data_IF_292612782990
#
_entry.id   IF_292612782990
#
_cell.length_a   1.000
_cell.length_b   1.000
_cell.length_c   1.000
_cell.angle_alpha   90.00
_cell.angle_beta   90.00
_cell.angle_gamma   90.00
#
_symmetry.space_group_name_H-M   'P 1'
#
loop_
_entity.id
_entity.type
_entity.pdbx_description
1 polymer ?
#
# COMPACT_ATOMS: atom_id res chain seq x y z
N UNK A 1 3.58 11.00 -6.87
CA UNK A 1 2.47 10.75 -5.77
C UNK A 1 3.11 9.38 -5.02
N UNK A 2 3.59 9.25 -3.99
CA UNK A 2 4.16 7.85 -3.88
C UNK A 2 3.47 7.73 -2.28
N UNK A 3 2.57 6.57 -1.89
CA UNK A 3 1.69 5.70 -1.13
C UNK A 3 1.38 4.15 -0.39
N UNK A 4 1.74 5.06 0.90
CA UNK A 4 1.76 3.47 1.29
C UNK A 4 0.58 3.15 2.02
N UNK A 5 -0.08 2.50 3.00
CA UNK A 5 -0.92 2.12 3.76
C UNK A 5 -1.03 0.59 3.96
N UNK A 6 -0.72 0.43 5.47
CA UNK A 6 -0.62 -1.10 5.80
C UNK A 6 -0.99 -1.47 6.83
N UNK A 7 -2.40 -1.22 7.24
CA UNK A 7 -2.77 -1.77 8.67
C UNK A 7 -2.94 -3.80 8.69
N UNK A 8 -2.15 -4.13 9.57
CA UNK A 8 -2.25 -5.77 9.91
C UNK A 8 -2.18 -5.80 11.16
N UNK A 9 -3.62 -6.93 11.20
CA UNK A 9 -3.62 -7.37 12.48
C UNK A 9 -3.00 -8.67 12.82
N UNK A 10 -2.41 -8.61 13.94
CA UNK A 10 -1.86 -9.98 14.28
C UNK A 10 -2.90 -10.63 15.61
N UNK A 11 -2.44 -11.92 15.99
CA UNK A 11 -2.76 -12.46 17.16
C UNK A 11 -3.15 -11.72 18.68
N UNK A 12 -1.38 -10.57 18.71
CA UNK A 12 -1.52 -10.40 20.19
C UNK A 12 -1.07 -8.64 20.09
N UNK A 13 -1.04 -8.34 18.41
CA UNK A 13 -1.36 -6.90 18.54
C UNK A 13 -1.85 -6.48 16.85
N UNK A 14 -1.89 -5.04 16.62
CA UNK A 14 -2.21 -4.57 15.18
C UNK A 14 -0.92 -3.96 14.95
N UNK A 15 -0.82 -3.76 13.14
CA UNK A 15 0.32 -2.57 13.57
C UNK A 15 -0.31 -1.92 12.36
N UNK A 16 -0.53 -0.08 12.89
CA UNK A 16 -0.83 0.73 11.41
C UNK A 16 0.79 1.30 10.61
N UNK A 17 1.05 1.58 9.46
CA UNK A 17 1.82 1.98 8.58
C UNK A 17 1.73 3.04 7.68
N UNK A 18 1.88 4.01 8.24
CA UNK A 18 1.31 4.84 6.68
C UNK A 18 2.39 5.75 6.37
N UNK A 19 2.89 5.78 4.94
CA UNK A 19 4.05 6.59 4.25
C UNK A 19 2.98 7.15 3.05
N UNK A 20 3.94 8.63 3.05
CA UNK A 20 3.41 9.32 1.53
C UNK A 20 5.00 10.28 0.81
N UNK A 21 5.64 10.01 -0.01
CA UNK A 21 6.91 10.64 0.21
C UNK A 21 6.53 11.78 -1.55
N UNK A 22 7.01 12.28 -1.44
CA UNK A 22 7.40 13.50 -2.85
C UNK A 22 8.05 12.74 -3.71
N UNK A 23 8.14 13.01 -5.11
CA UNK A 23 8.72 12.48 -5.71
C UNK A 23 10.92 12.20 -5.70
N UNK A 24 10.96 12.89 -5.27
CA UNK A 24 12.62 12.78 -4.31
C UNK A 24 12.78 11.98 -3.09
N UNK A 25 11.13 11.16 -2.84
CA UNK A 25 11.46 10.51 -1.74
C UNK A 25 11.26 11.55 0.02
N UNK A 26 10.91 12.50 -0.52
CA UNK A 26 10.82 13.78 1.06
C UNK A 26 9.66 12.80 1.32
N UNK A 27 9.25 12.11 2.85
CA UNK A 27 8.66 12.15 3.51
C UNK A 27 7.64 12.79 3.89
N UNK A 28 6.58 13.71 3.44
CA UNK A 28 5.30 14.48 3.51
C UNK A 28 4.33 13.83 5.31
N UNK A 29 4.11 12.59 4.96
CA UNK A 29 3.38 11.71 6.24
C UNK A 29 4.41 10.73 6.51
N UNK A 30 4.66 10.40 7.33
CA UNK A 30 5.25 8.79 8.41
C UNK A 30 4.96 8.46 9.31
N UNK A 31 4.14 7.67 9.39
CA UNK A 31 3.82 6.74 10.97
C UNK A 31 4.12 5.16 10.58
N UNK A 32 4.47 4.41 11.83
CA UNK A 32 4.47 3.80 11.76
C UNK A 32 4.08 2.91 13.50
N UNK A 33 2.94 2.34 13.92
CA UNK A 33 2.42 2.57 15.24
C UNK A 33 2.27 0.91 15.33
N UNK A 34 2.26 -0.03 16.45
CA UNK A 34 2.15 -1.15 16.70
C UNK A 34 1.47 -0.76 18.32
N UNK A 35 0.13 -1.51 18.35
CA UNK A 35 -1.04 -2.01 19.35
C UNK A 35 -0.99 -2.99 19.71
N UNK A 36 -1.53 -2.91 21.30
CA UNK A 36 -1.09 -4.19 21.94
C UNK A 36 -2.27 -4.75 22.14
N UNK A 37 -3.24 -6.08 22.18
CA UNK A 37 -4.37 -6.05 23.06
C UNK A 37 -4.96 -5.19 24.41
N UNK A 38 -3.65 -5.29 24.65
CA UNK A 38 -4.15 -4.28 26.31
C UNK A 38 -4.14 -2.57 25.92
N UNK A 39 -3.80 -2.33 24.89
CA UNK A 39 -4.19 -0.98 24.45
C UNK A 39 -2.68 -0.57 24.65
N UNK A 40 -1.73 -0.90 24.75
CA UNK A 40 -0.22 -0.64 24.81
C UNK A 40 -0.07 -0.55 23.97
N UNK A 41 0.80 1.31 23.18
CA UNK A 41 0.83 1.54 22.11
C UNK A 41 2.26 2.23 21.85
N UNK A 42 3.27 1.74 20.92
CA UNK A 42 4.60 1.63 20.35
C UNK A 42 4.57 2.53 19.13
N UNK A 43 5.67 3.42 18.81
CA UNK A 43 5.71 3.59 17.71
C UNK A 43 7.23 2.87 17.24
N UNK A 44 7.14 2.14 15.70
CA UNK A 44 7.85 1.75 15.69
C UNK A 44 9.05 2.65 14.46
N UNK A 45 9.95 3.10 15.74
CA UNK A 45 10.91 4.09 14.81
C UNK A 45 10.47 4.92 13.03
N UNK A 46 11.65 4.77 12.50
CA UNK A 46 11.81 4.95 11.10
C UNK A 46 11.71 4.10 10.16
N UNK A 47 10.10 3.55 9.31
CA UNK A 47 10.11 2.00 8.92
C UNK A 47 11.14 2.68 7.57
N UNK A 48 11.89 1.87 7.36
CA UNK A 48 12.80 1.70 5.82
C UNK A 48 11.91 0.91 4.97
N UNK A 49 11.45 0.97 3.98
CA UNK A 49 10.30 0.11 2.89
C UNK A 49 11.12 -0.15 1.56
N UNK A 50 11.07 -1.06 1.15
CA UNK A 50 10.96 -1.82 -0.21
C UNK A 50 9.68 -2.11 -0.70
N UNK A 51 9.04 -1.93 -1.44
CA UNK A 51 8.02 -2.30 -2.54
C UNK A 51 8.59 -3.40 -3.49
N UNK A 52 8.08 -4.53 -3.72
CA UNK A 52 8.50 -5.54 -4.75
C UNK A 52 7.00 -5.28 -5.97
N UNK A 53 7.41 -4.98 -7.07
CA UNK A 53 6.79 -4.80 -7.85
C UNK A 53 6.70 -5.67 -8.89
N UNK A 54 5.50 -6.46 -9.87
CA UNK A 54 5.94 -7.38 -10.89
C UNK A 54 6.57 -6.50 -11.82
N UNK A 55 7.69 -7.13 -12.63
CA UNK A 55 8.02 -7.16 -13.74
C UNK A 55 7.37 -6.47 -14.80
N UNK A 56 7.49 -5.15 -15.60
CA UNK A 56 6.98 -4.50 -16.51
C UNK A 56 5.55 -3.66 -16.44
N UNK A 57 5.55 -3.81 -15.09
CA UNK A 57 4.37 -2.90 -14.28
C UNK A 57 4.97 -2.26 -12.96
N UNK A 58 3.27 -1.50 -12.22
CA UNK A 58 3.79 -0.43 -11.53
C UNK A 58 2.86 -1.29 -9.75
N UNK A 59 2.80 -2.88 -10.86
CA UNK A 59 1.76 -3.34 -9.61
C UNK A 59 2.30 -4.16 -8.58
N UNK A 60 1.98 -3.78 -7.07
CA UNK A 60 3.26 -4.12 -5.82
C UNK A 60 3.15 -5.91 -5.79
N UNK A 61 3.48 -6.59 -5.63
CA UNK A 61 3.63 -8.05 -5.34
C UNK A 61 4.00 -8.66 -3.53
N UNK A 62 4.24 -7.10 -2.92
CA UNK A 62 4.59 -7.02 -1.58
C UNK A 62 5.77 -6.01 -1.23
N UNK A 63 5.91 -5.91 0.02
CA UNK A 63 6.91 -5.09 0.31
C UNK A 63 7.80 -5.88 1.72
N UNK A 64 9.26 -4.94 1.87
CA UNK A 64 9.99 -5.48 3.17
C UNK A 64 10.26 -4.14 3.39
N UNK A 65 9.43 -4.30 4.78
CA UNK A 65 9.81 -3.49 5.91
C UNK A 65 10.80 -3.54 7.24
N UNK A 66 11.70 -2.67 7.32
CA UNK A 66 12.08 -2.85 8.69
C UNK A 66 11.74 -1.37 9.08
N UNK A 67 12.10 -1.79 10.54
CA UNK A 67 11.35 -0.81 11.73
C UNK A 67 12.30 -0.92 12.95
N UNK A 68 11.91 -0.29 13.90
CA UNK A 68 12.42 -0.61 15.44
C UNK A 68 11.52 -0.04 16.47
N UNK A 69 12.10 -0.94 17.70
CA UNK A 69 10.97 -1.24 18.77
C UNK A 69 11.56 0.70 19.39
N UNK A 70 11.20 1.05 20.59
CA UNK A 70 11.40 2.45 20.75
C UNK A 70 12.74 2.44 21.93
N UNK A 71 13.19 1.03 22.09
CA UNK A 71 14.88 1.13 22.88
C UNK A 71 16.03 0.41 21.43
N UNK A 72 15.55 0.34 20.36
CA UNK A 72 16.13 0.27 18.69
C UNK A 72 16.30 -1.10 18.64
N UNK A 73 15.92 -2.10 19.31
CA UNK A 73 15.47 -3.33 18.33
C UNK A 73 14.93 -3.36 17.27
N UNK A 74 15.40 -4.42 16.61
CA UNK A 74 14.67 -4.16 14.95
C UNK A 74 13.78 -4.60 14.82
N UNK A 75 12.70 -4.49 13.77
CA UNK A 75 11.23 -5.17 13.66
C UNK A 75 11.48 -5.25 12.00
N UNK A 76 10.95 -6.24 11.96
CA UNK A 76 10.76 -6.54 10.64
C UNK A 76 9.57 -7.25 9.99
N UNK A 77 9.09 -6.97 8.98
CA UNK A 77 7.85 -7.19 7.94
C UNK A 77 8.06 -7.92 6.80
N UNK A 78 7.34 -8.65 6.40
CA UNK A 78 7.60 -9.31 5.08
C UNK A 78 6.31 -9.40 4.35
N UNK A 79 5.58 -8.24 3.75
CA UNK A 79 4.12 -8.37 3.10
C UNK A 79 3.99 -8.65 1.97
N UNK A 80 2.96 -9.95 1.60
CA UNK A 80 2.87 -10.55 0.21
C UNK A 80 1.52 -9.83 -0.10
N UNK A 81 1.41 -9.05 -1.25
CA UNK A 81 0.53 -8.87 -1.69
C UNK A 81 -0.72 -10.15 -2.45
N UNK A 82 -1.76 -9.86 -1.90
CA UNK A 82 -3.08 -11.20 -2.40
C UNK A 82 -4.30 -10.44 -2.79
N UNK A 83 -5.08 -11.01 -3.93
CA UNK A 83 -6.63 -10.02 -4.44
C UNK A 83 -6.43 -9.07 -4.33
N UNK A 84 -5.56 -8.16 -5.37
CA UNK A 84 -5.64 -6.77 -5.64
C UNK A 84 -6.74 -6.08 -6.45
N UNK A 85 -7.38 -5.15 -6.13
CA UNK A 85 -8.41 -3.94 -5.54
C UNK A 85 -8.23 -3.02 -6.25
N UNK A 86 -7.87 -2.53 -7.77
CA UNK A 86 -7.71 -1.44 -8.28
C UNK A 86 -8.43 -0.19 -8.19
N UNK A 87 -8.71 0.75 -6.80
CA UNK A 87 -9.62 1.46 -6.28
C UNK A 87 -10.23 2.72 -7.30
N UNK A 88 -8.97 3.22 -8.09
CA UNK A 88 -9.32 4.41 -9.11
C UNK A 88 -10.45 3.27 -10.20
N UNK A 89 -10.42 1.89 -10.60
CA UNK A 89 -10.87 1.14 -11.24
C UNK A 89 -12.42 1.29 -11.03
N UNK A 90 -13.31 2.21 -10.98
CA UNK A 90 -15.30 2.27 -10.73
C UNK A 90 -14.94 2.74 -9.38
N UNK A 91 -13.90 2.94 -8.60
CA UNK A 91 -14.40 2.93 -7.12
C UNK A 91 -14.34 5.02 -6.72
N UNK A 92 -13.59 5.42 -7.81
CA UNK A 92 -13.75 6.79 -8.02
C UNK A 92 -12.30 7.53 -7.20
N UNK A 93 -11.73 6.64 -7.13
CA UNK A 93 -10.38 7.04 -6.53
C UNK A 93 -9.55 7.72 -7.26
N UNK A 94 -9.53 8.99 -8.63
CA UNK A 94 -9.42 9.66 -9.22
C UNK A 94 -8.69 8.87 -10.49
N UNK A 95 -8.17 9.91 -10.82
CA UNK A 95 -7.66 9.04 -12.31
C UNK A 95 -8.09 8.14 -13.69
N UNK A 96 -8.95 7.51 -13.03
CA UNK A 96 -10.44 7.54 -13.90
C UNK A 96 -11.19 8.51 -14.81
N UNK A 97 -11.38 7.94 -15.83
CA UNK A 97 -12.46 9.31 -16.61
C UNK A 97 -14.13 9.06 -16.39
N UNK A 98 -14.54 8.09 -15.90
CA UNK A 98 -15.81 7.58 -15.62
C UNK A 98 -16.44 8.67 -14.81
N UNK A 99 -15.34 8.63 -13.38
CA UNK A 99 -16.19 9.21 -12.19
C UNK A 99 -15.53 9.73 -11.60
N UNK A 100 -15.41 10.20 -10.39
CA UNK A 100 -14.62 10.88 -9.32
C UNK A 100 -15.60 10.89 -7.91
N UNK A 101 -15.01 10.62 -6.89
CA UNK A 101 -15.33 10.41 -5.69
C UNK A 101 -15.99 11.96 -5.57
N UNK A 102 -17.59 12.10 -4.86
CA UNK A 102 -17.69 13.19 -4.28
C UNK A 102 -18.64 13.80 -5.38
N UNK A 103 -18.08 13.10 -6.90
CA UNK A 103 -19.01 13.70 -7.96
C UNK A 103 -20.54 13.73 -8.54
N UNK A 104 -21.36 15.31 -8.30
CA UNK A 104 -22.68 15.08 -8.30
C UNK A 104 -23.10 14.39 -10.03
N UNK A 105 -24.07 13.18 -9.42
CA UNK A 105 -24.82 12.64 -11.37
C UNK A 105 -26.15 12.87 -11.02
N UNK A 106 -26.88 13.57 -10.52
CA UNK A 106 -28.25 13.90 -10.18
C UNK A 106 -29.09 13.04 -9.10
N UNK A 107 -30.07 13.67 -8.92
CA UNK A 107 -31.12 12.90 -7.56
C UNK A 107 -31.22 12.00 -7.31
N UNK A 108 -31.04 11.33 -8.48
CA UNK A 108 -31.67 9.91 -8.37
C UNK A 108 -30.83 8.83 -8.70
N UNK A 109 -29.74 9.10 -9.70
CA UNK A 109 -28.84 8.31 -10.11
C UNK A 109 -28.23 7.19 -9.47
N UNK A 110 -28.35 5.91 -10.04
CA UNK A 110 -27.36 4.89 -9.24
C UNK A 110 -26.84 3.96 -10.94
N UNK A 111 -25.99 3.10 -10.54
CA UNK A 111 -25.30 2.97 -11.43
C UNK A 111 -24.47 1.45 -10.81
N UNK A 112 -24.44 0.53 -11.58
CA UNK A 112 -23.36 -0.85 -11.22
C UNK A 112 -22.88 -1.25 -12.09
N UNK A 113 -21.60 -1.00 -11.65
CA UNK A 113 -20.48 -1.56 -12.84
C UNK A 113 -20.03 -2.43 -12.49
N UNK A 114 -19.53 -3.55 -13.66
CA UNK A 114 -18.68 -4.61 -13.74
C UNK A 114 -17.89 -5.00 -14.29
N UNK A 115 -16.40 -5.23 -13.90
CA UNK A 115 -14.98 -5.06 -14.64
C UNK A 115 -14.50 -6.22 -14.53
N UNK A 116 -14.35 -6.61 -16.16
CA UNK A 116 -13.25 -8.34 -16.16
C UNK A 116 -11.88 -7.57 -15.85
N UNK A 117 -11.80 -8.20 -14.32
CA UNK A 117 -10.18 -7.92 -14.37
C UNK A 117 -8.89 -8.49 -14.82
N UNK A 118 -9.34 -9.49 -15.80
CA UNK A 118 -8.44 -9.89 -17.20
C UNK A 118 -8.27 -8.76 -18.00
N UNK A 119 -9.01 -8.11 -18.45
CA UNK A 119 -9.05 -7.31 -20.31
C UNK A 119 -7.99 -5.86 -20.01
N UNK A 120 -7.33 -6.34 -20.86
CA UNK A 120 -5.94 -5.74 -20.97
C UNK A 120 -6.10 -3.98 -21.00
N UNK A 121 -7.44 -3.63 -21.06
CA UNK A 121 -7.72 -1.86 -20.89
C UNK A 121 -7.84 -1.81 -19.36
N UNK A 122 -8.14 -2.48 -18.55
CA UNK A 122 -8.36 -2.61 -17.43
C UNK A 122 -7.01 -2.61 -16.26
N UNK A 123 -6.31 -4.01 -16.65
CA UNK A 123 -5.01 -4.51 -16.60
C UNK A 123 -3.40 -2.92 -16.81
N UNK A 124 -4.21 -1.90 -17.80
CA UNK A 124 -3.36 -1.16 -18.40
C UNK A 124 -3.26 -0.13 -17.48
N UNK A 125 -4.57 0.24 -17.07
CA UNK A 125 -4.72 1.46 -15.66
C UNK A 125 -4.71 1.16 -14.43
N UNK A 126 -4.28 0.20 -14.36
CA UNK A 126 -4.95 -0.37 -12.95
C UNK A 126 -3.16 -0.55 -12.07
N UNK A 127 -2.10 -0.09 -12.82
CA UNK A 127 -0.65 0.37 -12.19
C UNK A 127 -0.90 1.89 -11.88
N UNK A 128 -1.85 2.39 -12.43
CA UNK A 128 -1.58 4.11 -12.70
C UNK A 128 -2.71 4.63 -11.26
N UNK A 129 -2.88 3.85 -10.59
CA UNK A 129 -3.58 4.16 -9.05
C UNK A 129 -3.59 3.78 -8.34
N UNK A 130 -3.93 4.33 -7.10
CA UNK A 130 -4.07 3.27 -5.72
C UNK A 130 -4.56 2.24 -5.59
N UNK A 131 -3.94 1.34 -5.13
CA UNK A 131 -4.78 -0.57 -5.28
C UNK A 131 -4.61 -0.91 -3.77
N UNK A 132 -5.62 -1.33 -3.71
CA UNK A 132 -5.85 -2.01 -2.23
C UNK A 132 -5.63 -3.70 -2.69
N UNK A 133 -4.55 -4.07 -1.48
CA UNK A 133 -4.65 -5.55 -1.36
C UNK A 133 -5.19 -5.98 0.38
N UNK A 134 -5.36 -7.01 -0.11
CA UNK A 134 -5.38 -8.21 1.02
C UNK A 134 -3.54 -8.44 1.72
N UNK A 135 -3.25 -7.98 2.68
CA UNK A 135 -1.68 -7.70 2.76
C UNK A 135 -1.75 -8.84 3.90
N UNK A 136 -0.94 -10.17 3.57
CA UNK A 136 -0.30 -11.06 4.46
C UNK A 136 0.76 -11.01 4.99
N UNK A 137 1.34 -10.62 6.19
CA UNK A 137 2.09 -10.08 6.71
C UNK A 137 2.73 -11.32 7.57
N UNK A 138 4.37 -11.32 7.55
CA UNK A 138 5.46 -12.53 8.45
C UNK A 138 5.99 -11.07 9.43
N UNK A 139 5.77 -10.88 10.75
CA UNK A 139 6.40 -9.86 11.09
C UNK A 139 7.60 -10.25 12.52
N UNK A 140 8.47 -10.25 12.58
CA UNK A 140 9.51 -10.35 13.79
C UNK A 140 10.04 -9.39 14.33
N UNK A 141 10.73 -9.78 15.63
CA UNK A 141 11.19 -8.78 16.83
C UNK A 141 12.60 -9.61 16.88
N UNK A 142 13.87 -8.50 16.48
CA UNK A 142 15.31 -9.40 16.27
C UNK A 142 15.20 -10.62 15.59
N UNK A 143 15.29 -11.40 16.33
CA UNK A 143 15.97 -12.98 15.93
C UNK A 143 14.99 -13.74 16.26
N UNK A 144 13.48 -13.00 17.01
CA UNK A 144 12.70 -14.00 17.15
C UNK A 144 11.99 -14.86 16.22
N UNK A 145 11.15 -15.88 16.07
CA UNK A 145 10.65 -16.69 15.47
C UNK A 145 9.30 -15.58 14.87
N UNK A 146 9.00 -15.38 13.31
CA UNK A 146 8.04 -14.56 12.77
C UNK A 146 6.66 -15.08 13.12
N UNK A 147 5.47 -14.30 13.57
CA UNK A 147 4.30 -14.44 13.97
C UNK A 147 3.59 -13.53 12.05
N UNK A 148 2.23 -14.38 12.15
CA UNK A 148 1.57 -14.51 11.05
C UNK A 148 0.29 -13.23 11.42
N UNK A 149 0.23 -12.26 10.22
CA UNK A 149 -0.78 -11.14 10.36
C UNK A 149 -1.50 -11.39 9.06
N UNK A 150 -2.52 -10.30 9.09
CA UNK A 150 -3.25 -9.94 7.66
C UNK A 150 -4.14 -8.76 7.87
N UNK A 151 -4.13 -8.37 6.76
CA UNK A 151 -5.26 -6.90 7.18
C UNK A 151 -5.15 -6.41 5.72
N UNK A 152 -5.04 -4.90 5.13
CA UNK A 152 -4.88 -4.42 4.03
C UNK A 152 -3.32 -3.55 3.77
N UNK A 153 -2.79 -4.17 2.36
CA UNK A 153 -1.74 -3.60 1.68
C UNK A 153 -2.33 -2.81 0.48
N UNK A 154 -2.45 -1.18 1.22
CA UNK A 154 -2.70 -0.40 0.05
C UNK A 154 -1.18 0.40 -0.81
N UNK A 155 -0.83 0.58 -1.43
CA UNK A 155 -0.15 1.16 -2.59
C UNK A 155 -0.08 1.87 -3.80
N UNK A 156 0.13 3.01 -3.56
CA UNK A 156 0.36 3.24 -5.08
C UNK A 156 1.90 4.55 -5.43
N UNK A 157 2.14 4.13 -6.74
CA UNK A 157 3.04 4.65 -6.89
C UNK A 157 2.80 5.70 -8.89
N UNK A 158 2.47 6.67 -8.59
CA UNK A 158 1.72 7.53 -8.94
C UNK A 158 2.90 8.46 -9.88
N UNK A 159 3.41 8.66 -10.93
CA UNK A 159 4.34 9.38 -11.87
C UNK A 159 5.71 9.33 -11.27
N UNK A 160 6.48 10.02 -11.26
CA UNK A 160 7.93 9.77 -10.93
C UNK A 160 8.00 9.75 -9.28
N UNK A 161 8.68 8.57 -9.03
CA UNK A 161 9.80 8.52 -7.69
C UNK A 161 10.84 7.65 -7.48
N UNK A 162 11.70 8.96 -7.54
CA UNK A 162 13.88 8.73 -7.71
C UNK A 162 13.71 7.45 -6.94
N UNK A 163 13.42 6.98 -5.57
CA UNK A 163 13.80 5.72 -4.73
C UNK A 163 13.22 4.63 -5.49
N UNK A 164 11.85 4.22 -5.67
CA UNK A 164 11.45 3.10 -6.44
C UNK A 164 12.12 3.03 -7.80
N UNK A 165 12.86 4.04 -8.66
CA UNK A 165 13.10 3.77 -9.39
C UNK A 165 12.16 4.63 -10.67
N UNK A 166 11.07 4.79 -10.79
CA UNK A 166 10.59 5.46 -11.45
C UNK A 166 10.27 7.00 -12.02
N UNK A 167 11.41 6.96 -13.09
CA UNK A 167 11.72 8.32 -13.45
C UNK A 167 10.52 9.48 -13.57
N UNK A 168 9.84 9.05 -14.63
CA UNK A 168 8.38 9.43 -15.18
C UNK A 168 7.48 8.87 -14.81
N UNK A 169 6.24 9.43 -15.36
CA UNK A 169 4.98 8.48 -15.54
C UNK A 169 4.83 7.21 -16.05
N UNK A 170 5.64 6.74 -16.66
CA UNK A 170 5.86 5.52 -18.08
C UNK A 170 6.48 4.58 -17.61
N UNK A 171 7.67 4.84 -16.94
CA UNK A 171 8.45 3.85 -16.45
C UNK A 171 7.88 2.67 -15.69
N UNK A 172 8.60 1.91 -16.38
CA UNK A 172 7.75 0.22 -14.97
C UNK A 172 9.22 -0.38 -14.59
N UNK A 173 8.96 -1.15 -13.61
CA UNK A 173 9.08 -1.77 -12.66
C UNK A 173 10.28 -3.35 -13.44
N UNK A 174 11.85 -3.60 -13.55
CA UNK A 174 12.42 -4.06 -14.24
C UNK A 174 11.82 -5.81 -14.29
#
# INVERSE_FOLDING_TARGET
>A
MWWLYVPLAFDDFAVVLIIQEEPDGFRSLNDCTRIWRDGHVEQLGWPRVRIHYRSGTRIPTGATIEASTPDGAPVHFDVESKLAVPTHVGGGYGGDSDWSHGMWKGEKFVERRTYDMTDPTIIARAGFGVIDHVGRALCRDGDGNPVQGWGLFEHGALGRHDPSGFADWSTLAP
#
